data_IF_981244599744
#
_entry.id   IF_981244599744
#
_cell.length_a   1.000
_cell.length_b   1.000
_cell.length_c   1.000
_cell.angle_alpha   90.00
_cell.angle_beta   90.00
_cell.angle_gamma   90.00
#
_symmetry.space_group_name_H-M   'P 1'
#
loop_
_entity.id
_entity.type
_entity.pdbx_description
1 polymer ?
#
# COMPACT_ATOMS: atom_id res chain seq x y z
N UNK A 1 -12.26 9.90 -28.37
CA UNK A 1 -12.02 9.81 -27.10
C UNK A 1 -12.86 10.00 -26.40
N UNK A 2 -13.90 9.05 -25.80
CA UNK A 2 -15.32 9.17 -24.96
C UNK A 2 -14.82 9.41 -23.55
N UNK A 3 -15.03 10.23 -22.65
CA UNK A 3 -14.84 11.02 -21.77
C UNK A 3 -16.12 9.95 -20.30
N UNK A 4 -15.66 10.07 -19.36
CA UNK A 4 -16.73 10.06 -18.17
C UNK A 4 -17.09 10.67 -17.19
N UNK A 5 -17.68 10.65 -16.36
CA UNK A 5 -18.89 11.83 -15.74
C UNK A 5 -17.50 12.71 -15.38
N UNK A 6 -16.43 12.50 -15.28
CA UNK A 6 -15.46 13.28 -14.36
C UNK A 6 -14.46 14.30 -15.28
N UNK A 7 -14.63 13.66 -16.73
CA UNK A 7 -14.14 14.40 -18.05
C UNK A 7 -12.87 13.84 -18.16
N UNK A 8 -12.45 12.37 -17.75
CA UNK A 8 -11.50 11.71 -17.40
C UNK A 8 -11.83 11.27 -19.07
N UNK A 9 -10.64 10.40 -20.21
CA UNK A 9 -10.69 9.29 -21.00
C UNK A 9 -11.02 8.16 -20.25
N UNK A 10 -12.07 7.46 -20.67
CA UNK A 10 -13.18 5.88 -19.69
C UNK A 10 -11.93 4.62 -19.93
N UNK A 11 -11.32 4.62 -21.53
CA UNK A 11 -10.43 3.56 -21.33
C UNK A 11 -9.14 3.59 -20.70
N UNK A 12 -8.72 4.88 -20.38
CA UNK A 12 -7.29 5.17 -19.50
C UNK A 12 -7.86 5.04 -18.06
N UNK A 13 -8.80 5.46 -17.90
CA UNK A 13 -9.81 5.29 -16.31
C UNK A 13 -9.79 3.98 -15.91
N UNK A 14 -10.20 3.16 -16.67
CA UNK A 14 -10.44 1.69 -16.72
C UNK A 14 -9.22 0.95 -16.03
N UNK A 15 -7.89 1.50 -17.18
CA UNK A 15 -6.74 0.65 -17.17
C UNK A 15 -5.79 1.05 -15.52
N UNK A 16 -6.47 2.44 -15.33
CA UNK A 16 -6.01 2.94 -14.39
C UNK A 16 -6.17 2.17 -12.74
N UNK A 17 -7.79 2.27 -13.11
CA UNK A 17 -8.80 1.27 -12.18
C UNK A 17 -8.36 -0.33 -11.43
N UNK A 18 -7.70 -0.78 -12.86
CA UNK A 18 -7.05 -1.79 -12.86
C UNK A 18 -5.84 -1.97 -12.14
N UNK A 19 -5.13 -1.46 -12.63
CA UNK A 19 -3.60 -1.27 -11.54
C UNK A 19 -4.14 -0.70 -10.13
N UNK A 20 -4.92 0.09 -9.71
CA UNK A 20 -5.33 0.38 -8.26
C UNK A 20 -5.87 -0.76 -7.71
N UNK A 21 -6.85 -1.45 -8.14
CA UNK A 21 -7.18 -2.67 -7.92
C UNK A 21 -5.96 -3.82 -7.10
N UNK A 22 -4.76 -3.58 -8.16
CA UNK A 22 -3.73 -4.54 -7.53
C UNK A 22 -2.90 -3.86 -6.65
N UNK A 23 -2.79 -2.60 -6.44
CA UNK A 23 -2.54 -1.76 -5.35
C UNK A 23 -3.18 -1.95 -4.02
N UNK A 24 -4.22 -1.98 -3.95
CA UNK A 24 -5.78 -2.20 -2.69
C UNK A 24 -5.12 -3.92 -2.54
N UNK A 25 -4.90 -4.80 -3.38
CA UNK A 25 -4.89 -6.90 -2.91
C UNK A 25 -3.71 -6.37 -2.04
N UNK A 26 -2.80 -5.57 -2.89
CA UNK A 26 -1.44 -5.46 -1.93
C UNK A 26 -1.43 -4.89 -0.33
N UNK A 27 -2.07 -3.78 -0.50
CA UNK A 27 -2.31 -3.12 0.83
C UNK A 27 -2.97 -3.66 1.57
N UNK A 28 -3.94 -4.43 1.25
CA UNK A 28 -4.95 -5.35 2.43
C UNK A 28 -4.01 -6.55 2.99
N UNK A 29 -3.34 -6.86 2.15
CA UNK A 29 -1.97 -7.73 2.65
C UNK A 29 -1.10 -7.22 3.72
N UNK A 30 -0.51 -6.42 3.34
CA UNK A 30 0.08 -5.23 3.89
C UNK A 30 0.06 -5.18 4.84
N UNK A 31 -1.30 -4.73 5.11
CA UNK A 31 -2.10 -4.46 6.28
C UNK A 31 -2.57 -5.57 7.51
N UNK A 32 -2.90 -6.66 7.23
CA UNK A 32 -2.75 -8.00 7.48
C UNK A 32 -1.74 -8.14 8.20
N UNK A 33 -0.37 -8.14 7.52
CA UNK A 33 1.08 -8.06 7.91
C UNK A 33 1.39 -7.65 9.13
N UNK A 34 0.89 -6.19 9.77
CA UNK A 34 1.29 -5.02 10.17
C UNK A 34 0.34 -5.33 11.26
N UNK A 35 -0.57 -6.12 11.18
CA UNK A 35 -1.14 -6.55 12.56
C UNK A 35 -1.04 -8.37 13.41
N UNK A 36 -0.48 -8.63 12.13
CA UNK A 36 0.25 -9.99 12.83
C UNK A 36 1.74 -9.57 14.01
N UNK A 37 2.50 -8.54 12.79
CA UNK A 37 3.48 -7.92 13.60
C UNK A 37 3.33 -7.93 15.29
N UNK A 38 1.92 -6.96 14.85
CA UNK A 38 1.53 -6.14 16.12
C UNK A 38 1.23 -6.72 17.59
N UNK A 39 0.57 -7.98 17.08
CA UNK A 39 0.04 -9.14 17.85
C UNK A 39 1.02 -9.88 18.45
N UNK A 40 1.63 -10.17 17.45
CA UNK A 40 2.95 -11.35 17.77
C UNK A 40 4.50 -10.99 18.03
N UNK A 41 4.60 -9.83 17.94
CA UNK A 41 5.88 -9.34 18.65
C UNK A 41 6.33 -9.66 19.99
N UNK A 42 7.05 -9.93 20.13
CA UNK A 42 8.18 -10.12 21.50
C UNK A 42 9.44 -9.28 21.84
N UNK A 43 9.77 -9.34 22.88
CA UNK A 43 11.42 -9.00 23.16
C UNK A 43 11.57 -7.08 23.72
N UNK A 44 12.58 -7.25 24.27
CA UNK A 44 12.82 -5.59 24.95
C UNK A 44 12.71 -4.91 24.16
N UNK A 45 12.04 -4.83 22.55
CA UNK A 45 11.69 -3.60 21.91
C UNK A 45 9.75 -3.89 21.83
N UNK A 46 9.19 -4.58 22.44
CA UNK A 46 7.45 -4.58 22.76
C UNK A 46 6.80 -3.08 22.80
N UNK A 47 7.33 -2.80 23.63
CA UNK A 47 6.66 -1.24 24.37
C UNK A 47 6.68 -0.26 23.00
N UNK A 48 7.72 -0.63 22.10
CA UNK A 48 8.39 0.63 21.08
C UNK A 48 7.77 0.08 19.77
N UNK A 49 7.57 -1.11 19.43
CA UNK A 49 7.45 -1.39 18.34
C UNK A 49 5.52 -2.05 18.20
N UNK A 50 5.18 -2.57 18.94
CA UNK A 50 3.77 -2.69 19.13
C UNK A 50 2.79 -1.50 18.66
N UNK A 51 3.35 -0.57 19.23
CA UNK A 51 2.13 0.58 18.88
C UNK A 51 2.86 1.11 17.71
N UNK A 52 3.91 1.13 17.44
CA UNK A 52 4.52 1.61 15.72
C UNK A 52 3.59 0.65 14.83
N UNK A 53 3.83 -0.24 15.18
CA UNK A 53 2.77 -1.46 14.29
C UNK A 53 1.67 -1.12 14.20
N UNK A 54 1.05 -0.69 14.91
CA UNK A 54 -0.78 -0.27 15.01
C UNK A 54 -0.54 1.04 14.41
N UNK A 55 0.14 1.94 14.75
CA UNK A 55 0.29 3.44 13.89
C UNK A 55 0.15 3.32 12.37
N UNK A 56 1.01 2.11 12.13
CA UNK A 56 1.19 1.51 10.43
C UNK A 56 0.32 1.03 10.14
N UNK A 57 -0.69 0.28 11.09
CA UNK A 57 -1.71 -0.62 10.04
C UNK A 57 -3.31 0.69 10.14
N UNK A 58 -3.42 1.46 11.20
CA UNK A 58 -4.20 2.30 11.23
C UNK A 58 -4.14 3.11 9.46
N UNK A 59 -2.95 3.39 9.44
CA UNK A 59 -2.68 4.34 8.40
C UNK A 59 -2.45 3.34 6.69
N UNK A 60 -2.35 2.30 7.22
CA UNK A 60 -2.79 1.40 5.93
C UNK A 60 -4.22 0.98 5.91
N UNK A 61 -5.00 1.61 6.52
CA UNK A 61 -6.65 1.07 6.67
C UNK A 61 -6.89 2.44 5.77
N UNK A 62 -6.63 3.25 6.09
CA UNK A 62 -7.28 4.71 5.57
C UNK A 62 -6.84 4.40 4.06
N UNK A 63 -5.54 4.25 3.72
CA UNK A 63 -5.08 3.64 2.55
C UNK A 63 -6.01 3.24 1.85
N UNK A 64 -5.99 2.26 2.32
CA UNK A 64 -7.66 0.96 1.69
C UNK A 64 -8.69 1.45 1.08
N UNK A 65 -9.11 2.38 1.84
CA UNK A 65 -10.17 2.57 1.80
C UNK A 65 -9.81 3.95 0.55
N UNK A 66 -9.28 4.83 0.68
CA UNK A 66 -9.26 5.74 -0.56
C UNK A 66 -9.11 4.96 -1.88
N UNK A 67 -7.85 4.19 -1.82
CA UNK A 67 -7.80 3.62 -2.88
C UNK A 67 -9.61 2.86 -3.51
N UNK A 68 -9.57 2.26 -2.65
CA UNK A 68 -10.98 1.92 -3.11
C UNK A 68 -11.77 2.97 -3.86
N UNK A 69 -12.02 4.29 -2.54
CA UNK A 69 -13.11 4.93 -2.97
C UNK A 69 -12.46 5.88 -4.36
N UNK A 70 -11.28 5.97 -4.31
CA UNK A 70 -10.42 6.25 -5.63
C UNK A 70 -11.23 5.24 -6.80
N UNK A 71 -11.14 4.11 -6.84
CA UNK A 71 -11.24 2.93 -8.00
C UNK A 71 -13.08 2.79 -8.68
N UNK A 72 -13.85 3.18 -7.48
CA UNK A 72 -15.25 4.05 -7.36
C UNK A 72 -15.59 5.33 -8.70
N UNK A 73 -14.80 6.00 -8.29
CA UNK A 73 -15.16 7.43 -8.46
C UNK A 73 -14.07 7.32 -10.13
N UNK A 74 -13.59 6.71 -10.59
CA UNK A 74 -12.97 6.12 -11.76
C UNK A 74 -13.72 5.54 -12.36
N UNK A 75 -15.24 4.95 -11.90
CA UNK A 75 -16.33 4.22 -12.27
C UNK A 75 -15.96 2.72 -12.61
N UNK A 76 -15.16 2.39 -11.32
CA UNK A 76 -14.62 0.44 -11.85
C UNK A 76 -15.66 0.38 -10.38
N UNK A 77 -15.24 -0.74 -9.99
CA UNK A 77 -15.61 -2.15 -8.90
C UNK A 77 -14.09 -2.37 -8.43
N UNK A 78 -13.87 -2.00 -7.01
CA UNK A 78 -12.75 -2.13 -6.28
C UNK A 78 -12.92 -4.04 -5.94
N UNK A 79 -11.49 -4.61 -6.05
CA UNK A 79 -11.61 -5.78 -5.04
C UNK A 79 -12.42 -5.60 -3.53
N UNK A 80 -13.18 -6.73 -3.29
CA UNK A 80 -13.90 -6.88 -1.99
C UNK A 80 -14.09 -8.16 -1.49
N UNK A 81 -13.08 -9.10 -1.82
CA UNK A 81 -12.92 -10.64 -0.97
C UNK A 81 -11.54 -10.66 -0.97
N UNK A 82 -11.24 -11.80 -0.08
CA UNK A 82 -10.14 -12.07 0.20
C UNK A 82 -9.32 -13.06 -0.59
N UNK A 83 -10.01 -13.86 -1.18
CA UNK A 83 -9.60 -14.27 -2.37
C UNK A 83 -8.85 -13.64 -3.30
N UNK A 84 -9.60 -12.36 -3.91
CA UNK A 84 -9.25 -11.69 -4.66
C UNK A 84 -7.93 -10.86 -4.47
N UNK A 85 -7.62 -10.46 -2.82
CA UNK A 85 -6.35 -9.75 -2.50
C UNK A 85 -5.15 -10.88 -2.85
N UNK A 86 -5.44 -12.35 -2.57
CA UNK A 86 -4.43 -13.27 -1.85
C UNK A 86 -3.64 -13.76 -3.37
N UNK A 87 -4.97 -13.45 -4.55
CA UNK A 87 -4.47 -13.74 -5.81
C UNK A 87 -3.80 -12.95 -6.49
N UNK A 88 -3.62 -11.85 -6.14
CA UNK A 88 -3.20 -10.30 -6.94
C UNK A 88 -2.11 -9.62 -6.03
N UNK A 89 -1.88 -10.06 -4.72
CA UNK A 89 -0.66 -9.74 -4.42
C UNK A 89 0.33 -10.09 -4.09
N UNK A 90 1.48 -9.28 -4.04
CA UNK A 90 3.01 -10.07 -4.22
C UNK A 90 3.58 -9.38 -2.89
N UNK A 91 2.90 -9.04 -2.51
CA UNK A 91 3.45 -8.28 -0.57
C UNK A 91 3.86 -10.00 -0.21
N UNK A 92 5.16 -10.11 0.88
CA UNK A 92 5.52 -11.25 1.05
C UNK A 92 4.85 -11.53 2.57
N UNK A 93 4.14 -13.04 2.85
CA UNK A 93 3.72 -13.34 3.87
C UNK A 93 4.30 -13.02 5.02
N UNK A 94 3.78 -12.72 6.36
CA UNK A 94 4.61 -12.23 7.39
C UNK A 94 3.91 -13.95 8.33
N UNK A 95 3.84 -15.16 8.25
CA UNK A 95 3.60 -15.92 9.03
C UNK A 95 4.64 -15.91 10.41
N UNK A 96 3.94 -15.91 11.33
CA UNK A 96 4.83 -16.49 13.08
C UNK A 96 5.85 -15.65 12.87
N UNK A 97 6.01 -14.54 12.79
CA UNK A 97 6.69 -13.43 12.99
C UNK A 97 6.75 -13.19 14.39
N UNK A 98 7.48 -12.95 14.79
CA UNK A 98 7.65 -12.38 16.52
C UNK A 98 8.83 -11.47 16.90
N UNK A 99 10.16 -12.03 16.23
CA UNK A 99 11.17 -11.06 16.31
C UNK A 99 11.04 -10.04 15.57
N UNK A 100 11.77 -9.17 16.42
CA UNK A 100 12.08 -7.18 16.22
C UNK A 100 12.20 -7.36 14.48
N UNK A 101 13.81 -7.72 14.58
CA UNK A 101 14.46 -7.69 13.37
C UNK A 101 13.72 -8.15 12.09
N UNK A 102 12.93 -9.38 12.16
CA UNK A 102 12.27 -10.16 10.94
C UNK A 102 11.01 -9.30 10.50
N UNK A 103 9.97 -8.64 11.96
CA UNK A 103 8.91 -7.61 11.70
C UNK A 103 9.78 -6.42 10.91
N UNK A 104 10.63 -5.67 10.89
CA UNK A 104 11.05 -4.73 10.29
C UNK A 104 11.09 -4.84 9.47
N UNK A 105 12.36 -5.65 8.53
CA UNK A 105 12.38 -6.71 7.42
C UNK A 105 10.97 -6.75 6.58
N UNK A 106 9.87 -7.47 6.96
CA UNK A 106 8.74 -7.45 6.53
C UNK A 106 7.89 -6.35 5.94
N UNK A 107 8.11 -5.35 7.08
CA UNK A 107 7.81 -3.89 6.46
C UNK A 107 8.30 -3.29 5.43
N UNK A 108 9.71 -3.16 5.44
CA UNK A 108 10.76 -2.67 4.24
C UNK A 108 10.24 -3.24 2.88
N UNK A 109 10.00 -4.76 2.63
CA UNK A 109 9.94 -5.75 1.77
C UNK A 109 8.91 -5.18 1.45
N UNK A 110 7.70 -5.63 2.27
CA UNK A 110 6.23 -4.39 1.89
C UNK A 110 6.11 -3.59 0.99
N UNK A 111 6.80 -2.50 1.98
CA UNK A 111 7.13 -0.94 1.22
C UNK A 111 7.62 -1.14 -0.48
N UNK A 112 8.58 -1.81 -0.42
CA UNK A 112 8.77 -2.11 -1.64
C UNK A 112 8.02 -2.40 -3.09
N UNK A 113 7.74 -3.66 -2.15
CA UNK A 113 6.56 -3.72 -3.96
C UNK A 113 5.69 -2.58 -3.72
N UNK A 114 5.02 -2.38 -2.68
CA UNK A 114 3.80 -1.27 -2.82
C UNK A 114 4.58 0.35 -3.51
N UNK A 115 5.79 0.67 -3.44
CA UNK A 115 6.35 1.74 -3.98
C UNK A 115 6.39 1.52 -5.59
N UNK A 116 6.79 0.08 -5.94
CA UNK A 116 6.93 -0.02 -7.41
C UNK A 116 5.72 -0.16 -8.22
N UNK A 117 4.61 -0.75 -7.32
CA UNK A 117 3.18 -0.51 -8.00
C UNK A 117 2.65 1.18 -8.08
N UNK A 118 3.18 1.95 -6.98
CA UNK A 118 2.51 3.52 -7.08
C UNK A 118 3.64 4.33 -7.94
N UNK A 119 4.55 3.76 -7.91
CA UNK A 119 5.50 4.48 -9.02
C UNK A 119 4.59 4.45 -10.46
N UNK A 120 4.43 3.01 -10.97
CA UNK A 120 3.32 3.00 -12.30
C UNK A 120 2.14 3.67 -12.17
N UNK A 121 1.77 3.77 -11.27
CA UNK A 121 -0.05 4.46 -11.29
C UNK A 121 0.81 5.92 -11.40
N UNK A 122 1.59 6.64 -10.73
CA UNK A 122 1.88 7.52 -11.12
C UNK A 122 2.41 8.18 -12.49
N UNK A 123 2.93 7.20 -13.22
CA UNK A 123 3.77 7.75 -14.16
C UNK A 123 2.11 7.25 -15.48
N UNK A 124 1.55 6.69 -15.11
CA UNK A 124 0.22 6.59 -15.93
C UNK A 124 -1.30 7.26 -15.73
N UNK A 125 -1.10 7.73 -14.58
CA UNK A 125 -1.84 8.86 -14.30
C UNK A 125 -1.87 10.28 -15.01
N UNK A 126 -0.06 10.35 -14.61
CA UNK A 126 -0.05 12.04 -15.63
C UNK A 126 -0.42 11.42 -17.06
N UNK A 127 0.06 10.47 -17.57
CA UNK A 127 -0.45 10.13 -18.70
C UNK A 127 -1.62 10.05 -19.31
N UNK A 128 -2.61 9.73 -18.21
CA UNK A 128 -4.20 10.23 -18.43
C UNK A 128 -4.74 11.35 -18.27
N UNK A 129 -4.12 12.26 -17.80
CA UNK A 129 -4.47 13.45 -17.08
C UNK A 129 -5.25 13.59 -16.14
N UNK A 130 -4.90 12.25 -15.57
CA UNK A 130 -5.87 12.43 -14.06
C UNK A 130 -4.98 12.58 -12.92
N UNK A 131 -4.71 14.05 -12.33
CA UNK A 131 -4.07 14.56 -11.24
C UNK A 131 -4.63 14.16 -10.16
N UNK A 132 -5.84 13.60 -10.03
CA UNK A 132 -6.58 13.02 -8.74
C UNK A 132 -6.07 11.70 -8.14
N UNK A 133 -5.82 11.10 -9.09
CA UNK A 133 -5.00 9.91 -8.85
C UNK A 133 -3.34 9.89 -8.89
N UNK A 134 -2.86 11.02 -9.37
CA UNK A 134 -1.57 11.21 -9.50
C UNK A 134 -1.22 11.88 -8.40
N UNK A 135 -1.96 13.00 -7.91
CA UNK A 135 -1.90 13.50 -6.55
C UNK A 135 -1.17 12.66 -5.22
N UNK A 136 -2.41 11.84 -5.06
CA UNK A 136 -2.62 10.12 -4.16
C UNK A 136 -1.30 9.23 -4.23
N UNK A 137 -0.95 9.32 -5.54
CA UNK A 137 0.48 8.45 -5.55
C UNK A 137 1.44 9.21 -4.61
N UNK A 138 1.61 10.16 -5.58
CA UNK A 138 2.87 11.07 -4.74
C UNK A 138 2.68 11.17 -3.11
N UNK A 139 1.70 11.43 -2.68
CA UNK A 139 1.58 11.32 -1.00
C UNK A 139 1.97 10.45 -0.27
N UNK A 140 1.08 9.20 -0.98
CA UNK A 140 1.90 7.97 -0.67
C UNK A 140 3.06 7.22 -0.92
N UNK A 141 3.89 7.73 -1.90
CA UNK A 141 5.56 7.59 -2.30
C UNK A 141 5.96 8.35 -1.45
N UNK A 142 5.48 9.60 -1.02
CA UNK A 142 6.79 10.48 -0.06
C UNK A 142 6.17 10.02 1.20
N UNK A 143 5.09 9.12 1.69
CA UNK A 143 5.20 9.42 3.43
C UNK A 143 5.77 7.77 3.74
N UNK A 144 5.30 7.05 2.62
CA UNK A 144 6.24 5.33 2.25
C UNK A 144 7.74 5.35 2.63
N UNK A 145 8.41 6.37 1.61
CA UNK A 145 9.79 6.59 1.13
C UNK A 145 10.49 6.68 2.64
N UNK A 146 9.66 7.46 3.55
CA UNK A 146 10.30 8.21 4.80
C UNK A 146 10.29 6.77 5.48
N UNK A 147 8.87 6.24 5.74
CA UNK A 147 8.94 5.11 6.52
C UNK A 147 10.10 4.00 6.18
N UNK A 148 10.19 3.81 4.95
CA UNK A 148 11.51 2.76 4.86
C UNK A 148 12.93 3.48 5.42
N UNK A 149 12.78 4.74 4.83
CA UNK A 149 14.17 5.16 5.91
C UNK A 149 14.08 4.75 7.50
N UNK A 150 13.38 5.55 7.97
CA UNK A 150 13.07 5.19 9.68
C UNK A 150 13.15 3.77 9.94
N UNK A 151 12.98 2.41 9.26
CA UNK A 151 12.88 0.76 9.35
C UNK A 151 14.55 1.15 9.22
N UNK A 152 14.95 1.56 8.33
CA UNK A 152 16.45 1.12 7.81
C UNK A 152 17.28 1.79 8.76
N UNK A 153 17.27 2.72 9.04
CA UNK A 153 17.56 3.41 10.73
C UNK A 153 17.37 2.53 11.61
N UNK A 154 16.50 1.71 12.06
CA UNK A 154 16.46 1.01 12.97
C UNK A 154 17.56 -0.41 12.83
N UNK A 155 17.41 -0.62 11.91
CA UNK A 155 18.13 -1.76 11.70
C UNK A 155 19.50 -1.24 11.37
N UNK A 156 20.05 0.11 11.45
CA UNK A 156 21.04 0.84 11.44
C UNK A 156 22.06 0.33 10.21
N UNK A 157 21.60 0.46 8.93
CA UNK A 157 21.48 0.29 7.66
C UNK A 157 20.87 1.40 6.63
N UNK A 158 21.79 1.71 5.63
CA UNK A 158 21.14 2.84 4.76
C UNK A 158 20.64 2.82 3.76
N UNK A 159 19.57 3.73 3.02
CA UNK A 159 18.77 3.54 1.77
C UNK A 159 19.27 2.61 0.65
#
# INVERSE_FOLDING_TARGET
>A
MKLNSIGLDEKKSKALSDDLNILLANFQLYYQNLRGIHWNIKGKRFFDLHPKFEELYDDANLKVDEIAERILTLGAVPYHTFEDYCEHSKVPVGKNISKDEEAIRLIVDSLKELLVIERKILDDSAAADDEGTNAMMSDFITEQEKTVWMMKAWLAEDI
#
